data_IF_362707451514
#
_entry.id   IF_362707451514
#
_cell.length_a   1.000
_cell.length_b   1.000
_cell.length_c   1.000
_cell.angle_alpha   90.00
_cell.angle_beta   90.00
_cell.angle_gamma   90.00
#
_symmetry.space_group_name_H-M   'P 1'
#
loop_
_entity.id
_entity.type
_entity.pdbx_description
1 polymer ?
#
# COMPACT_ATOMS: atom_id res chain seq x y z
N UNK A 1 -11.94 -5.33 19.48
CA UNK A 1 -12.15 -4.99 18.44
C UNK A 1 -11.53 -6.16 17.35
N UNK A 2 -12.12 -6.36 16.67
CA UNK A 2 -11.89 -6.94 15.61
C UNK A 2 -10.77 -6.69 14.67
N UNK A 3 -9.61 -7.34 14.18
CA UNK A 3 -8.62 -6.85 13.36
C UNK A 3 -9.32 -6.63 12.10
N UNK A 4 -8.67 -5.65 11.15
CA UNK A 4 -8.96 -5.44 10.26
C UNK A 4 -7.89 -5.82 9.11
N UNK A 5 -6.95 -6.45 9.31
CA UNK A 5 -5.89 -7.38 9.00
C UNK A 5 -5.15 -7.99 10.06
N UNK A 6 -5.36 -9.63 9.24
CA UNK A 6 -4.94 -10.43 10.03
C UNK A 6 -3.97 -11.82 9.49
N UNK A 7 -2.66 -11.72 10.07
CA UNK A 7 -1.62 -12.71 9.27
C UNK A 7 -1.23 -13.34 10.35
N UNK A 8 -1.48 -14.91 9.97
CA UNK A 8 -1.84 -16.14 11.12
C UNK A 8 -0.69 -17.03 10.03
N UNK A 9 0.35 -17.27 10.59
CA UNK A 9 1.79 -18.64 10.26
C UNK A 9 1.92 -18.03 8.86
N UNK A 10 1.86 -17.53 8.18
CA UNK A 10 2.32 -17.30 7.05
C UNK A 10 3.41 -17.57 6.53
N UNK A 11 3.76 -18.27 5.30
CA UNK A 11 5.24 -19.03 4.62
C UNK A 11 4.78 -18.21 3.48
N UNK A 12 6.44 -18.36 2.78
CA UNK A 12 6.38 -17.88 1.31
C UNK A 12 7.72 -18.20 0.37
N UNK A 13 7.58 -19.35 -0.27
CA UNK A 13 9.06 -19.13 -0.84
C UNK A 13 8.74 -19.00 -2.41
N UNK A 14 10.02 -19.12 -3.09
CA UNK A 14 9.95 -18.51 -4.62
C UNK A 14 10.35 -20.05 -5.35
N UNK A 15 9.98 -20.87 -6.33
CA UNK A 15 11.07 -21.72 -6.73
C UNK A 15 11.42 -21.00 -8.22
N UNK A 16 12.43 -20.89 -8.71
CA UNK A 16 12.87 -20.37 -9.75
C UNK A 16 13.20 -21.82 -11.09
N UNK A 17 12.15 -21.89 -11.46
CA UNK A 17 11.98 -22.82 -12.34
C UNK A 17 12.95 -22.80 -13.67
N UNK A 18 13.77 -21.79 -13.85
CA UNK A 18 14.57 -21.43 -14.88
C UNK A 18 16.26 -22.00 -14.44
N UNK A 19 16.36 -21.65 -12.68
CA UNK A 19 17.80 -22.07 -12.20
C UNK A 19 17.37 -23.59 -11.82
N UNK A 20 17.19 -24.67 -12.29
CA UNK A 20 17.07 -26.22 -11.31
C UNK A 20 15.84 -26.27 -10.45
N UNK A 21 14.89 -25.15 -10.67
CA UNK A 21 14.04 -25.45 -9.91
C UNK A 21 14.70 -25.10 -7.81
N UNK A 22 15.79 -24.46 -8.04
CA UNK A 22 15.85 -23.74 -6.64
C UNK A 22 15.10 -22.50 -5.89
N UNK A 23 14.75 -23.67 -4.82
CA UNK A 23 14.12 -22.88 -3.58
C UNK A 23 14.27 -21.95 -2.97
N UNK A 24 13.53 -20.47 -2.90
CA UNK A 24 14.34 -19.34 -1.89
C UNK A 24 13.68 -19.12 -1.14
N UNK A 25 13.28 -19.93 0.00
CA UNK A 25 12.41 -19.46 1.33
C UNK A 25 12.99 -18.02 1.39
N UNK A 26 11.41 -17.07 2.03
CA UNK A 26 11.44 -15.54 2.21
C UNK A 26 10.80 -15.52 3.20
N UNK A 27 9.80 -15.94 3.63
CA UNK A 27 9.57 -15.67 4.97
C UNK A 27 8.45 -17.41 5.40
N UNK A 28 9.02 -17.58 6.78
CA UNK A 28 8.38 -18.60 7.96
C UNK A 28 7.35 -17.91 8.87
N UNK A 29 6.29 -18.32 8.94
CA UNK A 29 4.96 -18.58 9.61
C UNK A 29 4.93 -16.92 10.40
N UNK A 30 5.15 -15.69 9.32
CA UNK A 30 5.12 -14.89 9.99
C UNK A 30 3.43 -14.17 10.71
N UNK A 31 3.52 -13.27 11.25
CA UNK A 31 2.39 -13.14 12.37
C UNK A 31 2.07 -11.53 12.43
N UNK A 32 0.61 -11.21 12.21
CA UNK A 32 0.77 -9.79 12.39
C UNK A 32 -1.01 -9.46 12.12
N UNK A 33 -1.41 -8.34 12.89
CA UNK A 33 -2.69 -7.85 13.26
C UNK A 33 -2.66 -6.53 13.72
N UNK A 34 -3.56 -5.65 12.38
CA UNK A 34 -3.67 -4.50 12.34
C UNK A 34 -5.39 -4.21 12.71
N UNK A 35 -5.47 -3.27 13.83
CA UNK A 35 -6.97 -3.05 14.01
C UNK A 35 -7.88 -1.41 13.31
N UNK A 36 -8.50 -1.27 13.13
CA UNK A 36 -9.05 -0.07 12.79
C UNK A 36 -8.33 1.17 13.31
N UNK A 37 -7.69 2.60 12.65
CA UNK A 37 -7.21 3.01 13.29
C UNK A 37 -5.75 3.12 13.52
N UNK A 38 -5.22 2.16 13.61
CA UNK A 38 -4.17 1.24 13.62
C UNK A 38 -3.16 1.87 12.78
N UNK A 39 -2.00 1.84 12.66
CA UNK A 39 -0.53 1.99 11.75
C UNK A 39 0.20 0.93 12.61
N UNK A 40 0.93 -0.01 11.06
CA UNK A 40 1.57 -0.91 11.82
C UNK A 40 2.88 -0.51 10.86
N UNK A 41 4.15 -0.30 11.32
CA UNK A 41 5.75 -0.35 10.47
C UNK A 41 6.20 -1.67 10.24
N UNK A 42 6.25 -1.82 8.77
CA UNK A 42 7.25 -3.11 8.78
C UNK A 42 8.88 -2.71 8.31
N UNK A 43 9.64 -3.30 9.63
CA UNK A 43 10.99 -3.13 9.48
C UNK A 43 11.90 -4.39 9.23
N UNK A 44 13.34 -3.89 9.24
CA UNK A 44 13.92 -5.34 8.53
C UNK A 44 14.81 -4.34 7.27
N UNK A 45 16.09 -5.39 7.47
CA UNK A 45 17.47 -5.32 6.72
C UNK A 45 16.44 -5.20 5.17
N UNK A 46 17.25 -4.46 4.11
CA UNK A 46 16.80 -4.69 2.87
C UNK A 46 16.64 -6.01 2.36
N UNK A 47 15.97 -6.81 1.71
CA UNK A 47 16.13 -8.46 1.47
C UNK A 47 14.80 -9.36 2.62
N UNK A 48 14.94 -8.32 3.60
CA UNK A 48 14.00 -9.02 4.30
C UNK A 48 12.40 -10.10 4.45
N UNK A 49 12.02 -9.34 3.22
CA UNK A 49 10.68 -9.97 2.84
C UNK A 49 9.82 -8.81 3.24
N UNK A 50 10.09 -7.40 3.20
CA UNK A 50 8.45 -6.01 3.44
C UNK A 50 7.58 -6.47 2.37
N UNK A 51 8.67 -5.93 1.15
CA UNK A 51 7.40 -5.89 -0.03
C UNK A 51 7.08 -7.39 -0.25
N UNK A 52 7.44 -8.51 -0.40
CA UNK A 52 7.05 -9.78 -0.54
C UNK A 52 5.86 -9.82 0.47
N UNK A 53 5.59 -9.75 2.09
CA UNK A 53 4.82 -9.31 2.73
C UNK A 53 3.30 -8.31 2.44
N UNK A 54 4.16 -7.59 1.83
CA UNK A 54 2.91 -6.44 1.14
C UNK A 54 2.17 -6.73 -0.02
N UNK A 55 2.72 -7.59 -0.80
CA UNK A 55 2.24 -8.04 -2.14
C UNK A 55 1.58 -9.10 -1.92
N UNK A 56 1.48 -10.10 -0.81
CA UNK A 56 1.05 -10.82 -0.09
C UNK A 56 -0.49 -10.21 0.22
N UNK A 57 -0.34 -9.64 1.32
CA UNK A 57 -1.49 -9.22 1.63
C UNK A 57 -2.19 -8.57 0.75
N UNK A 58 -2.01 -7.73 -0.40
CA UNK A 58 -2.68 -7.36 -1.83
C UNK A 58 -3.26 -8.43 -2.46
N UNK A 59 -2.83 -9.69 -2.33
CA UNK A 59 -3.28 -10.60 -2.68
C UNK A 59 -2.32 -10.68 -4.32
N UNK A 60 -1.13 -10.22 -4.44
CA UNK A 60 -0.39 -10.22 -5.45
C UNK A 60 0.77 -11.76 -5.72
N UNK A 61 0.52 -12.12 -4.54
CA UNK A 61 1.32 -13.53 -4.50
C UNK A 61 0.67 -14.10 -3.64
N UNK A 62 0.83 -15.44 -3.67
CA UNK A 62 -0.29 -16.55 -3.19
C UNK A 62 0.73 -17.07 -1.77
N UNK A 63 0.29 -17.24 -0.59
CA UNK A 63 1.03 -17.49 0.12
C UNK A 63 1.30 -19.48 -0.05
N UNK A 64 2.60 -19.79 0.48
CA UNK A 64 2.75 -21.22 0.79
C UNK A 64 1.80 -22.30 1.73
N UNK A 65 1.85 -21.21 2.94
CA UNK A 65 1.28 -22.05 3.95
C UNK A 65 0.79 -20.55 4.44
N UNK A 66 -0.47 -20.93 5.57
CA UNK A 66 -0.70 -20.23 6.10
C UNK A 66 -1.99 -19.33 6.03
N UNK A 67 -2.74 -18.09 6.83
CA UNK A 67 -3.82 -17.31 6.04
C UNK A 67 -3.45 -15.89 5.93
N UNK A 68 -4.38 -14.96 5.37
CA UNK A 68 -4.53 -13.48 5.37
C UNK A 68 -5.77 -13.26 5.29
N UNK A 69 -6.41 -12.47 6.50
CA UNK A 69 -7.58 -11.75 6.27
C UNK A 69 -7.83 -10.53 6.09
N UNK A 70 -8.58 -10.28 5.40
CA UNK A 70 -8.70 -8.72 5.29
C UNK A 70 -10.18 -8.65 5.49
N UNK A 71 -10.68 -7.84 6.38
CA UNK A 71 -11.92 -7.49 6.57
C UNK A 71 -12.85 -8.98 6.68
N UNK A 72 -12.40 -9.79 6.99
CA UNK A 72 -12.72 -11.35 7.39
C UNK A 72 -12.80 -12.16 6.19
N UNK A 73 -12.16 -11.67 4.72
CA UNK A 73 -11.84 -12.57 3.56
C UNK A 73 -10.56 -12.59 3.27
N UNK A 74 -10.56 -14.17 3.35
CA UNK A 74 -9.38 -15.28 3.39
C UNK A 74 -8.72 -14.73 1.79
N UNK A 75 -7.69 -13.48 1.28
CA UNK A 75 -6.98 -13.45 0.28
C UNK A 75 -6.00 -14.94 -0.16
N UNK A 76 -6.07 -15.48 0.65
CA UNK A 76 -5.01 -16.88 0.06
C UNK A 76 -5.85 -17.60 -0.56
N UNK A 77 -7.49 -18.20 -0.14
CA UNK A 77 -8.52 -18.76 -0.78
C UNK A 77 -8.97 -18.14 -1.86
N UNK A 78 -9.67 -16.62 -1.45
CA UNK A 78 -10.23 -15.64 -2.57
C UNK A 78 -10.15 -16.10 -3.48
N UNK A 79 -11.60 -16.15 -4.58
CA UNK A 79 -11.66 -16.30 -5.81
C UNK A 79 -11.03 -14.66 -6.34
N UNK A 80 -10.57 -14.61 -7.49
CA UNK A 80 -9.90 -13.71 -8.19
C UNK A 80 -10.88 -12.40 -8.65
N UNK A 81 -12.29 -12.45 -8.68
CA UNK A 81 -13.09 -11.67 -8.76
C UNK A 81 -13.51 -11.07 -7.07
N UNK A 82 -12.83 -11.86 -6.20
CA UNK A 82 -13.38 -11.34 -4.89
C UNK A 82 -12.33 -10.44 -4.53
N UNK A 83 -11.06 -10.77 -4.83
CA UNK A 83 -9.52 -10.23 -5.32
C UNK A 83 -9.99 -8.54 -5.75
N UNK A 84 -10.36 -8.60 -6.59
CA UNK A 84 -10.93 -7.22 -7.42
C UNK A 84 -11.89 -6.89 -6.66
N UNK A 85 -12.85 -6.98 -5.92
CA UNK A 85 -13.86 -6.06 -5.04
C UNK A 85 -13.07 -5.91 -3.87
N UNK A 86 -11.95 -6.88 -3.29
CA UNK A 86 -11.88 -6.13 -2.08
C UNK A 86 -10.80 -5.05 -2.28
N UNK A 87 -10.05 -5.10 -3.50
CA UNK A 87 -9.03 -3.93 -4.01
C UNK A 87 -9.89 -2.74 -4.31
N UNK A 88 -10.94 -2.77 -4.93
CA UNK A 88 -12.11 -1.77 -5.29
C UNK A 88 -12.48 -1.19 -4.25
N UNK A 89 -12.97 -1.37 -2.66
CA UNK A 89 -13.82 -1.47 -1.69
C UNK A 89 -13.06 -1.42 -0.84
N UNK A 90 -12.00 -1.90 -0.22
CA UNK A 90 -11.56 -2.14 1.22
C UNK A 90 -10.08 -1.89 1.29
N UNK A 91 -8.90 -2.46 0.44
CA UNK A 91 -7.96 -2.42 0.52
C UNK A 91 -7.01 -1.75 -0.43
N UNK A 92 -6.55 -0.21 -0.24
CA UNK A 92 -5.59 0.91 -0.93
C UNK A 92 -4.72 0.69 -0.77
N UNK A 93 -3.85 0.53 -2.26
CA UNK A 93 -2.51 0.21 -2.26
C UNK A 93 -1.48 1.29 -2.56
N UNK A 94 -0.63 2.35 -1.92
CA UNK A 94 -0.21 3.17 -2.27
C UNK A 94 1.28 2.06 -2.68
N UNK A 95 2.02 1.77 -4.21
CA UNK A 95 3.20 1.28 -4.29
C UNK A 95 4.41 2.16 -4.38
N UNK A 96 5.40 1.71 -4.36
CA UNK A 96 6.61 1.89 -4.55
C UNK A 96 6.79 3.37 -5.75
N UNK A 97 6.27 2.87 -6.44
CA UNK A 97 6.34 3.27 -7.94
C UNK A 97 4.67 3.52 -8.29
N UNK A 98 4.33 4.42 -9.12
CA UNK A 98 3.29 5.00 -10.00
C UNK A 98 3.36 3.53 -11.43
N UNK A 99 2.00 3.32 -10.94
CA UNK A 99 1.82 2.32 -12.23
C UNK A 99 0.71 3.09 -12.70
N UNK A 100 0.70 3.74 -14.24
CA UNK A 100 -0.44 4.06 -14.88
C UNK A 100 -0.49 3.68 -16.50
N UNK A 101 -1.60 3.39 -16.97
CA UNK A 101 -1.77 3.64 -18.42
C UNK A 101 -0.74 5.19 -18.85
N UNK A 102 0.33 4.59 -20.14
CA UNK A 102 0.34 5.82 -20.83
C UNK A 102 -1.12 6.74 -21.24
N UNK A 103 -0.75 8.14 -21.46
CA UNK A 103 -1.28 8.85 -22.37
C UNK A 103 -2.93 9.47 -21.47
N UNK A 104 -3.16 8.64 -20.31
CA UNK A 104 -4.13 9.03 -19.31
C UNK A 104 -3.80 10.68 -18.27
N UNK A 105 -5.09 11.57 -18.37
CA UNK A 105 -4.45 12.56 -17.86
C UNK A 105 -4.56 12.24 -16.16
N UNK A 106 -3.74 13.13 -15.45
CA UNK A 106 -3.43 12.80 -14.60
C UNK A 106 -4.37 12.76 -13.41
N UNK A 107 -5.15 14.24 -13.65
CA UNK A 107 -6.50 14.34 -12.86
C UNK A 107 -7.48 12.59 -12.63
N UNK A 108 -7.57 11.98 -14.30
CA UNK A 108 -8.53 10.88 -14.48
C UNK A 108 -7.68 9.50 -13.79
N UNK A 109 -6.11 9.72 -13.96
CA UNK A 109 -5.65 8.34 -12.88
C UNK A 109 -5.81 9.18 -11.23
N UNK A 110 -5.89 9.73 -11.15
CA UNK A 110 -6.33 10.08 -9.33
C UNK A 110 -8.10 9.86 -9.55
N UNK A 111 -8.34 10.15 -10.10
CA UNK A 111 -10.15 10.19 -10.11
C UNK A 111 -10.54 8.05 -10.35
N UNK A 112 -9.26 7.70 -10.79
CA UNK A 112 -9.60 6.10 -11.39
C UNK A 112 -10.60 5.34 -10.41
N UNK A 113 -9.77 5.36 -8.83
CA UNK A 113 -10.68 4.57 -7.61
C UNK A 113 -12.23 4.82 -7.47
N UNK A 114 -12.50 6.59 -7.55
CA UNK A 114 -13.57 6.65 -7.38
C UNK A 114 -15.10 6.00 -8.68
N UNK A 115 -14.56 6.59 -9.71
CA UNK A 115 -14.93 5.81 -11.13
C UNK A 115 -15.20 4.37 -10.95
N UNK A 116 -13.99 3.65 -10.39
CA UNK A 116 -14.63 2.27 -10.58
C UNK A 116 -15.65 1.63 -10.07
N UNK A 117 -16.08 2.57 -8.27
CA UNK A 117 -17.29 2.33 -7.63
C UNK A 117 -18.23 3.22 -8.22
N UNK A 118 -18.01 3.80 -9.60
CA UNK A 118 -19.70 4.39 -9.76
C UNK A 118 -20.00 5.90 -9.89
N UNK A 119 -18.81 6.28 -9.63
CA UNK A 119 -19.10 7.41 -8.86
C UNK A 119 -19.04 8.91 -9.60
N UNK A 120 -19.91 9.80 -9.72
CA UNK A 120 -20.24 10.58 -11.11
C UNK A 120 -18.94 11.21 -11.73
N UNK A 121 -18.77 11.31 -12.83
CA UNK A 121 -17.24 11.47 -13.55
C UNK A 121 -16.79 12.62 -12.76
N UNK A 122 -17.61 13.77 -12.86
CA UNK A 122 -17.61 15.24 -12.32
C UNK A 122 -16.78 15.22 -11.01
N UNK A 123 -17.94 14.38 -10.04
CA UNK A 123 -17.23 14.26 -8.58
C UNK A 123 -16.36 14.13 -8.37
N UNK A 124 -16.28 12.76 -9.25
CA UNK A 124 -14.82 11.70 -9.25
C UNK A 124 -13.42 12.92 -9.78
N UNK A 125 -13.51 13.94 -10.57
CA UNK A 125 -12.31 14.60 -11.20
C UNK A 125 -12.15 15.69 -9.89
N UNK A 126 -13.14 16.47 -9.30
CA UNK A 126 -13.47 17.47 -8.29
C UNK A 126 -12.73 17.32 -7.10
N UNK A 127 -12.80 15.82 -6.76
CA UNK A 127 -12.51 14.94 -4.86
C UNK A 127 -10.74 15.02 -5.17
N UNK A 128 -10.74 14.42 -6.90
CA UNK A 128 -9.00 14.40 -7.60
C UNK A 128 -7.95 15.54 -7.84
N UNK A 129 -9.16 16.73 -8.03
CA UNK A 129 -8.44 18.25 -7.92
C UNK A 129 -8.15 18.76 -6.87
N UNK A 130 -9.10 18.51 -5.66
CA UNK A 130 -9.05 18.73 -4.25
C UNK A 130 -7.38 18.34 -3.91
N UNK A 131 -7.62 16.84 -3.89
CA UNK A 131 -6.51 16.45 -3.03
C UNK A 131 -5.14 16.73 -3.83
N UNK A 132 -5.03 16.54 -5.78
CA UNK A 132 -3.83 16.99 -6.44
C UNK A 132 -3.51 18.21 -5.75
N UNK A 133 -4.28 19.44 -5.56
CA UNK A 133 -3.88 21.02 -5.25
C UNK A 133 -3.10 20.56 -3.53
N UNK A 134 -3.95 19.84 -2.80
CA UNK A 134 -3.19 19.74 -1.38
C UNK A 134 -1.61 19.30 -1.34
N UNK A 135 -1.55 18.43 -2.54
CA UNK A 135 -0.43 17.64 -2.75
C UNK A 135 0.48 18.49 -3.69
N UNK A 136 0.36 19.86 -3.80
CA UNK A 136 1.12 20.66 -4.80
C UNK A 136 1.68 20.16 -5.87
N UNK A 137 0.29 19.52 -6.80
CA UNK A 137 0.75 18.74 -8.28
C UNK A 137 0.03 20.40 -8.76
N UNK A 138 0.64 20.93 -9.49
CA UNK A 138 0.63 22.09 -10.39
C UNK A 138 -0.80 22.01 -11.51
N UNK A 139 -1.53 23.06 -11.33
CA UNK A 139 -2.84 22.67 -12.20
C UNK A 139 -2.49 22.37 -14.11
N UNK A 140 -1.21 22.71 -14.35
CA UNK A 140 -0.96 22.26 -15.67
C UNK A 140 -0.65 21.42 -16.04
N UNK A 141 -0.29 20.68 -14.82
CA UNK A 141 -0.04 18.92 -15.00
C UNK A 141 -0.86 18.34 -15.24
N UNK A 142 -2.12 18.42 -14.62
CA UNK A 142 -3.64 17.98 -14.67
C UNK A 142 -3.99 16.92 -15.92
N UNK A 143 -3.71 17.76 -16.78
CA UNK A 143 -4.33 17.01 -17.97
C UNK A 143 -3.52 16.57 -18.87
N UNK A 144 -1.77 16.97 -18.16
CA UNK A 144 -1.15 15.42 -18.93
C UNK A 144 -1.18 13.90 -18.29
N UNK A 145 -0.10 13.21 -19.03
CA UNK A 145 0.28 11.76 -18.48
C UNK A 145 1.09 11.92 -17.12
N UNK A 146 0.97 11.40 -16.03
CA UNK A 146 2.41 11.72 -15.40
C UNK A 146 3.47 10.50 -15.37
N UNK A 147 2.81 9.61 -16.40
CA UNK A 147 4.42 9.23 -17.02
C UNK A 147 5.79 10.07 -17.73
N UNK A 148 5.64 11.02 -17.20
CA UNK A 148 6.36 11.92 -17.93
C UNK A 148 7.16 12.60 -16.46
N UNK A 149 6.42 12.69 -15.22
CA UNK A 149 6.56 13.84 -14.29
C UNK A 149 8.30 13.12 -13.72
N UNK A 150 8.51 14.17 -12.92
CA UNK A 150 9.73 14.11 -11.89
C UNK A 150 9.29 12.81 -10.59
N UNK A 151 10.00 11.81 -10.33
CA UNK A 151 10.00 10.93 -9.00
C UNK A 151 8.94 11.37 -8.39
N UNK A 152 9.07 12.34 -7.91
CA UNK A 152 8.44 13.11 -6.93
C UNK A 152 6.82 13.65 -7.32
N UNK A 153 6.74 14.27 -8.44
CA UNK A 153 5.71 14.16 -8.77
C UNK A 153 4.71 13.03 -9.36
N UNK A 154 5.40 12.36 -9.77
CA UNK A 154 4.64 10.88 -10.10
C UNK A 154 4.39 9.67 -8.11
N UNK A 155 5.25 9.87 -7.27
CA UNK A 155 4.92 9.81 -6.05
C UNK A 155 4.01 10.70 -4.98
N UNK A 156 3.63 11.86 -5.59
CA UNK A 156 2.62 12.73 -5.08
C UNK A 156 1.18 12.59 -5.96
N UNK A 157 1.44 12.04 -6.83
CA UNK A 157 -0.29 11.46 -7.73
C UNK A 157 -0.27 9.93 -7.49
N UNK A 158 0.60 9.45 -7.37
CA UNK A 158 0.47 7.83 -6.53
C UNK A 158 -0.33 8.12 -5.04
N UNK A 159 0.09 8.92 -4.32
CA UNK A 159 -0.46 9.07 -3.17
C UNK A 159 -1.81 9.54 -3.23
N UNK A 160 -2.22 10.56 -4.41
CA UNK A 160 -3.83 10.93 -4.40
C UNK A 160 -4.34 10.21 -4.67
N UNK A 161 -3.94 9.36 -5.71
CA UNK A 161 -5.13 7.98 -6.18
C UNK A 161 -5.08 6.99 -5.34
N UNK A 162 -4.40 6.89 -4.13
CA UNK A 162 -4.11 5.86 -3.22
C UNK A 162 -5.35 5.98 -1.65
N UNK A 163 -5.11 8.00 -1.82
CA UNK A 163 -5.78 8.46 -0.57
C UNK A 163 -7.38 9.15 -0.97
N UNK A 164 -7.71 8.63 -2.47
CA UNK A 164 -9.28 9.58 -3.07
C UNK A 164 -10.07 8.59 -2.10
N UNK A 165 -10.13 7.25 -2.18
CA UNK A 165 -10.98 7.08 -1.52
C UNK A 165 -10.54 6.27 -0.05
N UNK A 166 -11.74 6.71 0.80
CA UNK A 166 -11.47 6.15 2.14
C UNK A 166 -11.66 4.68 2.42
N UNK A 167 -10.57 4.05 2.02
CA UNK A 167 -10.14 2.38 1.93
C UNK A 167 -10.32 2.10 3.85
N UNK A 168 -11.20 1.17 3.98
CA UNK A 168 -10.85 0.46 5.32
C UNK A 168 -9.40 -0.10 5.77
N UNK A 169 -8.88 -0.50 4.98
CA UNK A 169 -6.86 -0.58 5.28
C UNK A 169 -6.98 -0.06 3.91
N UNK A 170 -5.41 0.25 4.49
CA UNK A 170 -4.31 1.28 3.40
C UNK A 170 -2.93 0.38 3.40
N UNK A 171 -2.04 -0.28 2.53
CA UNK A 171 -0.65 -0.43 2.48
C UNK A 171 -0.03 0.53 1.75
N UNK A 172 0.99 0.98 2.04
CA UNK A 172 1.66 1.96 2.30
C UNK A 172 3.63 1.66 1.75
N UNK A 173 3.88 1.47 0.42
CA UNK A 173 4.95 1.23 0.54
C UNK A 173 5.96 2.18 0.42
N UNK A 174 6.71 2.88 1.04
CA UNK A 174 7.82 3.91 1.14
C UNK A 174 6.90 5.33 0.81
N UNK A 175 5.57 5.71 1.61
CA UNK A 175 5.07 6.70 0.51
C UNK A 175 5.63 8.58 0.52
N UNK A 176 7.06 8.14 1.72
CA UNK A 176 7.52 9.34 1.55
C UNK A 176 8.74 9.45 1.01
N UNK A 177 9.25 8.25 0.33
CA UNK A 177 10.22 8.19 -0.70
C UNK A 177 10.46 9.89 -1.60
N UNK A 178 11.60 9.85 -1.64
CA UNK A 178 11.77 10.84 -2.70
C UNK A 178 11.11 12.51 -2.45
N UNK A 179 10.47 12.93 -1.82
CA UNK A 179 9.80 13.60 -1.36
C UNK A 179 10.42 14.98 -0.18
N UNK A 180 10.47 15.80 -0.56
CA UNK A 180 10.95 17.23 0.21
C UNK A 180 9.98 17.49 1.35
N UNK A 181 10.87 18.21 2.36
CA UNK A 181 10.29 18.71 3.66
C UNK A 181 8.56 18.64 3.51
N UNK A 182 8.41 19.70 2.88
CA UNK A 182 7.11 20.07 2.63
C UNK A 182 5.74 19.29 2.25
N UNK A 183 6.05 18.39 1.17
CA UNK A 183 5.37 17.57 0.66
C UNK A 183 5.54 16.44 1.53
N UNK A 184 6.68 15.93 1.90
CA UNK A 184 6.57 14.76 3.54
C UNK A 184 5.58 15.21 4.43
N UNK A 185 5.94 16.41 5.12
CA UNK A 185 4.54 17.10 6.28
C UNK A 185 3.40 16.54 5.42
N UNK A 186 2.96 16.85 4.24
CA UNK A 186 1.53 16.60 3.77
C UNK A 186 1.05 15.13 3.82
N UNK A 187 2.14 14.42 3.55
CA UNK A 187 1.49 12.90 3.11
C UNK A 187 1.86 12.26 5.15
N UNK A 188 2.22 12.49 5.81
CA UNK A 188 2.00 12.07 7.19
C UNK A 188 1.11 13.07 7.78
N UNK A 189 0.05 14.04 7.87
CA UNK A 189 -1.06 14.69 7.68
C UNK A 189 -1.73 13.71 7.12
N UNK A 190 -1.94 13.28 5.72
CA UNK A 190 -2.73 12.61 5.33
C UNK A 190 -3.02 10.61 5.82
N UNK A 191 -2.17 10.91 5.99
CA UNK A 191 -2.01 8.90 7.08
C UNK A 191 -2.83 9.61 8.54
N UNK A 192 -2.38 10.49 9.24
CA UNK A 192 -2.90 10.48 10.39
C UNK A 192 -4.43 10.72 10.20
N UNK A 193 -4.38 11.46 9.35
CA UNK A 193 -5.86 11.92 9.20
C UNK A 193 -7.22 10.51 8.89
N UNK A 194 -6.51 9.44 8.15
CA UNK A 194 -6.77 8.02 7.28
C UNK A 194 -6.91 7.52 8.62
N UNK A 195 -5.87 7.61 9.68
CA UNK A 195 -5.99 6.61 11.29
C UNK A 195 -6.75 7.57 12.12
N UNK A 196 -6.96 8.48 12.19
CA UNK A 196 -8.12 9.02 12.74
C UNK A 196 -9.45 8.83 12.44
N UNK A 197 -9.74 8.58 11.08
CA UNK A 197 -11.23 7.93 10.29
C UNK A 197 -11.90 6.79 10.64
N UNK A 198 -10.23 5.92 11.30
CA UNK A 198 -10.32 4.23 11.69
C UNK A 198 -10.02 3.00 10.46
N UNK A 199 -9.23 3.88 9.79
CA UNK A 199 -8.31 3.31 8.74
C UNK A 199 -6.88 2.10 9.11
N UNK A 200 -6.71 0.64 9.05
CA UNK A 200 -6.13 0.33 9.26
C UNK A 200 -4.91 0.18 8.39
N UNK A 201 -3.75 0.76 8.53
CA UNK A 201 -2.22 0.46 7.76
C UNK A 201 -1.35 -0.63 8.36
N UNK A 202 -0.77 -0.68 7.15
CA UNK A 202 0.42 -1.34 7.29
C UNK A 202 1.15 -0.33 6.50
N UNK A 203 2.55 -0.04 6.72
CA UNK A 203 3.44 1.03 5.88
C UNK A 203 5.43 0.01 6.15
N UNK A 204 5.65 0.60 4.69
CA UNK A 204 7.09 0.41 4.76
C UNK A 204 7.65 2.60 5.01
N UNK A 205 8.39 1.88 5.83
CA UNK A 205 8.56 3.74 6.15
C UNK A 205 10.45 3.75 6.24
N UNK A 206 11.20 4.14 5.34
CA UNK A 206 13.11 4.12 5.35
C UNK A 206 13.46 4.90 6.59
N UNK A 207 12.36 6.36 6.37
CA UNK A 207 12.91 7.85 7.42
C UNK A 207 12.14 7.29 8.43
N UNK A 208 13.27 7.43 9.56
CA UNK A 208 12.50 7.05 11.13
C UNK A 208 11.88 7.87 11.89
N UNK A 209 11.58 9.24 11.51
CA UNK A 209 10.95 10.24 11.98
C UNK A 209 10.14 10.28 11.26
N UNK A 210 9.34 9.75 10.06
CA UNK A 210 8.36 9.97 9.50
C UNK A 210 7.83 8.66 10.16
N UNK A 211 8.12 7.30 9.96
CA UNK A 211 7.70 6.67 11.39
C UNK A 211 7.20 6.13 12.28
N UNK A 212 8.35 6.64 13.47
CA UNK A 212 7.95 7.40 14.80
C UNK A 212 6.69 8.13 14.80
N UNK A 213 6.80 8.83 14.11
CA UNK A 213 4.93 9.77 14.05
C UNK A 213 4.00 8.69 13.80
N UNK A 214 4.34 8.50 12.56
CA UNK A 214 2.77 7.52 12.06
C UNK A 214 2.26 6.43 12.78
N UNK A 215 3.92 5.78 13.17
CA UNK A 215 3.24 4.32 13.70
C UNK A 215 2.78 3.74 14.91
N UNK A 216 1.98 3.04 15.16
CA UNK A 216 1.86 3.17 15.98
C UNK A 216 2.61 1.74 16.62
N UNK A 217 3.05 0.98 16.20
CA UNK A 217 3.72 -0.28 16.49
C UNK A 217 4.91 -0.88 14.97
N UNK A 218 5.96 -1.08 15.44
CA UNK A 218 6.82 -1.76 14.58
C UNK A 218 6.73 -3.38 14.48
N UNK A 219 6.96 -3.66 13.37
CA UNK A 219 7.45 -5.22 12.97
C UNK A 219 8.35 -5.77 12.50
N UNK A 220 9.08 -6.23 13.14
CA UNK A 220 10.47 -6.75 12.54
C UNK A 220 10.36 -7.91 11.21
N UNK A 221 10.05 -7.96 10.47
CA UNK A 221 10.02 -8.61 9.36
C UNK A 221 11.03 -9.91 8.92
N UNK A 222 12.56 -9.49 9.81
CA UNK A 222 13.36 -10.28 9.61
C UNK A 222 12.65 -11.11 10.75
N UNK A 223 12.54 -11.37 11.67
CA UNK A 223 12.33 -12.07 12.54
C UNK A 223 11.65 -13.28 11.89
N UNK A 224 10.37 -13.27 10.68
CA UNK A 224 10.38 -14.10 9.70
C UNK A 224 11.02 -14.43 8.55
N UNK A 225 12.43 -14.60 8.67
CA UNK A 225 13.47 -14.63 7.63
C UNK A 225 13.57 -16.44 8.28
N UNK A 226 13.04 -17.37 7.20
CA UNK A 226 14.32 -18.53 7.32
C UNK A 226 15.63 -18.55 7.57
N UNK A 227 16.18 -19.21 8.51
CA UNK A 227 17.74 -19.28 9.02
C UNK A 227 18.02 -17.70 9.45
N UNK A 228 17.27 -16.58 10.31
CA UNK A 228 17.34 -15.62 11.28
C UNK A 228 17.31 -16.82 12.65
N UNK A 229 18.56 -17.10 13.38
CA UNK A 229 18.84 -17.18 14.92
C UNK A 229 19.13 -15.90 15.30
N UNK A 230 18.32 -15.83 16.72
CA UNK A 230 18.75 -15.23 17.62
C UNK A 230 20.20 -14.84 17.95
#
# INVERSE_FOLDING_TARGET
MKAMIEIEAVSKQFCLHNQGGAVIPVLSGAQLSVKPGECVALTGSSGAGKSTLMRMIYGNYVTHSGRILIGGLDVAQAEPREILALRRQVLGYVSQFLRVVPRVPTCDVVAEPLLALGVRPDEARERAQTLLERLRIPQRLWQLSPTTFSGGEQQRVNIARGFLHPYPALLLDEPTASLDPVNRETVLCLIEEAKARGVAIVGIFHDAPARARVADREIDVGRFTPGWAA
#
